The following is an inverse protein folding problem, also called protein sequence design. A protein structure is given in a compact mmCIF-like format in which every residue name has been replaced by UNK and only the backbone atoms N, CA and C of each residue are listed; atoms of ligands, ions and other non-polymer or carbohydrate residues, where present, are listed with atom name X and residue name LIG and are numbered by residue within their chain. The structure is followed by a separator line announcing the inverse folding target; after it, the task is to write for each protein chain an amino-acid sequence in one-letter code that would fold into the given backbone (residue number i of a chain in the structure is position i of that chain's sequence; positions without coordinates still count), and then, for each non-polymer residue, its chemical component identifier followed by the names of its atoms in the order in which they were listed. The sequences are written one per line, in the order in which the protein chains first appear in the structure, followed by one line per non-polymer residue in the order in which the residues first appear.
data_IF_550590180782
#
_entry.id   IF_550590180782
#
_cell.length_a   1.000
_cell.length_b   1.000
_cell.length_c   1.000
_cell.angle_alpha   90.00
_cell.angle_beta   90.00
_cell.angle_gamma   90.00
#
_symmetry.space_group_name_H-M   'P 1'
#
loop_
_entity.id
_entity.type
_entity.pdbx_description
1 polymer ?
#
# COMPACT_ATOMS: atom_id res chain seq x y z
N UNK A 1 -15.97 3.96 4.33
CA UNK A 1 -15.56 5.26 4.69
C UNK A 1 -14.10 5.74 4.91
N UNK A 2 -13.04 5.35 5.06
CA UNK A 2 -11.78 5.48 4.62
C UNK A 2 -10.91 5.83 3.96
N UNK A 3 -11.52 4.91 2.57
CA UNK A 3 -11.13 5.53 1.51
C UNK A 3 -11.18 6.81 0.74
N UNK A 4 -12.40 7.74 0.97
CA UNK A 4 -12.49 9.00 0.90
C UNK A 4 -11.52 9.63 1.93
N UNK A 5 -11.69 8.91 3.12
CA UNK A 5 -10.23 9.99 3.78
C UNK A 5 -8.69 10.00 3.07
N UNK A 6 -8.54 9.02 2.62
CA UNK A 6 -7.08 8.62 2.15
C UNK A 6 -6.82 8.67 0.78
N UNK A 7 -7.75 8.60 -0.04
CA UNK A 7 -7.49 8.69 -1.30
C UNK A 7 -7.89 10.21 -1.93
N UNK A 8 -8.08 11.27 -1.10
CA UNK A 8 -8.24 12.41 -1.54
C UNK A 8 -9.71 12.46 -2.15
N UNK A 9 -9.72 14.08 -2.89
CA UNK A 9 -10.93 14.49 -3.81
C UNK A 9 -10.75 13.76 -5.43
N UNK A 10 -10.50 12.18 -5.27
CA UNK A 10 -9.86 11.66 -6.56
C UNK A 10 -11.16 11.35 -7.06
N UNK A 11 -12.25 10.97 -6.14
CA UNK A 11 -13.73 10.87 -6.63
C UNK A 11 -14.51 12.34 -7.30
N UNK A 12 -14.58 13.51 -6.67
CA UNK A 12 -15.14 14.56 -7.32
C UNK A 12 -14.26 15.06 -8.22
N UNK A 13 -13.12 14.90 -8.34
CA UNK A 13 -11.95 15.30 -9.39
C UNK A 13 -12.83 14.73 -11.00
N UNK A 14 -12.80 13.08 -11.04
CA UNK A 14 -13.17 12.22 -11.78
C UNK A 14 -14.08 12.29 -11.74
N UNK A 15 -15.45 12.76 -11.33
CA UNK A 15 -16.69 12.73 -11.36
C UNK A 15 -17.02 14.27 -12.38
N UNK A 16 -16.40 15.25 -11.79
CA UNK A 16 -16.11 16.39 -13.28
C UNK A 16 -15.59 16.63 -14.35
N UNK A 17 -14.31 15.03 -14.43
CA UNK A 17 -13.54 15.65 -16.05
C UNK A 17 -14.46 14.31 -16.56
N UNK A 18 -14.98 13.02 -16.57
CA UNK A 18 -15.57 11.74 -17.11
C UNK A 18 -17.21 11.72 -16.89
N UNK A 19 -18.09 12.60 -16.12
CA UNK A 19 -18.94 13.32 -15.97
C UNK A 19 -19.64 11.95 -14.39
N UNK A 20 -20.58 12.30 -13.70
CA UNK A 20 -21.01 11.49 -12.54
C UNK A 20 -21.08 10.21 -12.17
N UNK A 21 -22.06 9.39 -13.05
CA UNK A 21 -21.57 8.03 -13.49
C UNK A 21 -20.52 7.33 -13.70
N UNK A 22 -19.91 7.91 -14.55
CA UNK A 22 -18.37 7.51 -15.37
C UNK A 22 -17.21 8.00 -14.23
N UNK A 23 -17.03 8.91 -14.02
CA UNK A 23 -16.46 9.31 -12.49
C UNK A 23 -16.20 8.25 -11.16
N UNK A 24 -17.40 8.25 -10.96
CA UNK A 24 -17.82 6.94 -9.82
C UNK A 24 -17.48 5.92 -10.22
N UNK A 25 -17.93 5.59 -12.06
CA UNK A 25 -17.39 4.12 -12.23
C UNK A 25 -15.85 3.93 -11.95
N UNK A 26 -15.12 4.81 -11.83
CA UNK A 26 -13.77 5.03 -12.07
C UNK A 26 -12.87 4.99 -10.84
N UNK A 27 -13.30 5.50 -10.39
CA UNK A 27 -13.04 5.53 -8.33
C UNK A 27 -13.50 4.30 -8.11
N UNK A 28 -14.04 3.63 -8.06
CA UNK A 28 -14.65 2.16 -7.43
C UNK A 28 -13.71 1.12 -8.19
N UNK A 29 -13.58 1.37 -9.69
CA UNK A 29 -12.33 0.55 -10.16
C UNK A 29 -10.79 0.58 -9.63
N UNK A 30 -10.44 1.54 -9.41
CA UNK A 30 -9.71 2.17 -8.69
C UNK A 30 -9.63 1.20 -6.61
N UNK A 31 -10.35 1.92 -6.26
CA UNK A 31 -10.81 1.43 -4.98
C UNK A 31 -10.69 0.01 -5.20
N UNK A 32 -11.39 -0.77 -6.36
CA UNK A 32 -11.62 -2.56 -6.38
C UNK A 32 -10.24 -2.69 -6.41
N UNK A 33 -9.30 -2.51 -7.39
CA UNK A 33 -7.99 -3.09 -7.52
C UNK A 33 -6.65 -2.48 -6.63
N UNK A 34 -6.77 -1.67 -5.47
CA UNK A 34 -6.10 -1.19 -4.38
C UNK A 34 -6.73 -2.24 -3.20
N UNK A 35 -8.06 -2.60 -3.14
CA UNK A 35 -8.17 -3.11 -1.58
C UNK A 35 -8.73 -4.50 -1.86
N UNK A 36 -8.71 -4.80 -3.11
CA UNK A 36 -9.74 -5.97 -3.80
C UNK A 36 -11.06 -6.08 -3.73
N UNK A 37 -11.35 -5.07 -3.13
CA UNK A 37 -13.35 -5.07 -3.11
C UNK A 37 -13.94 -3.37 -3.53
N UNK A 38 -14.91 -4.35 -4.63
CA UNK A 38 -15.70 -2.77 -5.24
C UNK A 38 -16.48 -1.99 -3.77
N UNK A 39 -16.08 -0.92 -3.51
CA UNK A 39 -17.12 -0.05 -2.69
C UNK A 39 -18.49 -0.42 -2.65
N UNK A 40 -19.36 0.35 -3.97
CA UNK A 40 -20.84 -0.42 -4.19
C UNK A 40 -21.26 -2.00 -3.77
N UNK A 41 -20.19 -3.21 -3.76
CA UNK A 41 -20.83 -4.15 -3.35
C UNK A 41 -20.21 -5.08 -2.38
N UNK A 42 -19.45 -4.10 -1.50
CA UNK A 42 -18.74 -4.22 -0.37
C UNK A 42 -19.72 -4.00 0.55
N UNK A 43 -20.49 -4.62 1.90
CA UNK A 43 -21.47 -4.77 2.90
C UNK A 43 -20.66 -4.10 3.63
N UNK A 44 -21.80 -3.35 4.82
CA UNK A 44 -20.85 -1.85 5.17
C UNK A 44 -20.34 -2.85 6.58
N UNK A 45 -21.01 -3.99 7.30
CA UNK A 45 -20.65 -4.68 8.37
C UNK A 45 -18.57 -5.36 7.89
N UNK A 46 -18.44 -5.37 6.67
CA UNK A 46 -17.11 -6.16 5.54
C UNK A 46 -16.17 -4.85 5.50
N UNK A 47 -16.72 -3.62 5.67
CA UNK A 47 -15.49 -2.38 5.22
C UNK A 47 -14.60 -2.25 6.11
N UNK A 48 -14.35 -2.97 7.52
CA UNK A 48 -13.20 -2.55 8.74
C UNK A 48 -12.85 -4.05 8.51
N UNK A 49 -13.50 -5.28 7.52
CA UNK A 49 -12.24 -6.43 7.79
C UNK A 49 -11.23 -6.49 7.58
N UNK A 50 -9.83 -6.95 7.70
CA UNK A 50 -8.53 -7.20 7.36
C UNK A 50 -8.78 -7.88 5.70
N UNK A 51 -7.93 -7.05 4.94
CA UNK A 51 -7.60 -7.54 3.99
C UNK A 51 -7.42 -8.83 3.79
N UNK A 52 -7.66 -9.39 2.09
CA UNK A 52 -7.57 -10.90 2.52
C UNK A 52 -5.80 -11.16 1.97
N UNK A 53 -5.07 -10.42 1.98
CA UNK A 53 -3.39 -10.17 1.54
C UNK A 53 -2.95 -10.01 2.77
N UNK A 54 -1.75 -10.45 3.32
CA UNK A 54 -0.95 -9.99 4.10
C UNK A 54 0.57 -9.33 3.89
N UNK A 55 0.63 -8.21 4.44
CA UNK A 55 1.45 -7.73 4.16
C UNK A 55 2.41 -7.53 5.66
N UNK A 56 4.28 -6.96 5.45
CA UNK A 56 5.11 -7.30 6.34
C UNK A 56 5.57 -5.16 6.22
N UNK A 57 4.92 -4.69 7.04
CA UNK A 57 5.72 -2.97 7.29
C UNK A 57 7.01 -3.26 8.17
N UNK A 58 7.86 -2.68 7.53
CA UNK A 58 9.29 -2.47 8.53
C UNK A 58 9.52 -0.55 8.50
N UNK A 59 10.07 -0.31 9.50
CA UNK A 59 10.40 0.95 10.08
C UNK A 59 11.77 0.28 9.69
N UNK A 60 12.73 1.39 8.79
CA UNK A 60 14.50 1.50 8.49
C UNK A 60 14.40 2.98 9.75
N UNK A 61 15.68 3.00 10.01
CA UNK A 61 16.36 4.05 10.78
C UNK A 61 17.64 4.26 10.36
N UNK A 62 17.91 5.51 10.01
CA UNK A 62 19.55 5.45 9.53
C UNK A 62 19.25 6.63 8.42
N UNK A 63 20.88 7.68 8.75
CA UNK A 63 21.21 8.35 7.48
C UNK A 63 20.82 8.10 6.54
N UNK A 64 19.82 8.79 5.74
CA UNK A 64 19.55 8.33 4.21
C UNK A 64 18.26 7.26 3.86
N UNK A 65 18.10 7.11 5.24
CA UNK A 65 17.26 5.66 5.20
C UNK A 65 15.68 5.96 4.47
N UNK A 66 15.47 6.50 3.87
CA UNK A 66 14.64 6.80 2.06
C UNK A 66 15.16 6.59 0.79
N UNK A 67 16.32 7.13 0.75
CA UNK A 67 16.73 7.00 -0.55
C UNK A 67 17.37 5.87 -0.37
N UNK A 68 17.80 5.42 0.57
CA UNK A 68 18.97 3.94 0.44
C UNK A 68 17.66 2.62 0.36
N UNK A 69 16.35 2.95 1.25
CA UNK A 69 15.32 1.85 1.00
C UNK A 69 15.04 1.89 -0.66
N UNK A 70 15.10 2.77 -1.08
CA UNK A 70 14.10 3.38 -2.82
C UNK A 70 15.30 2.69 -3.61
N UNK A 71 16.52 3.30 -2.91
CA UNK A 71 17.80 2.11 -4.31
C UNK A 71 17.90 0.80 -3.89
N UNK A 72 17.81 -0.14 -2.88
CA UNK A 72 17.11 -1.07 -2.48
C UNK A 72 15.53 -1.77 -3.70
N UNK A 73 14.84 -1.13 -3.56
CA UNK A 73 13.60 -1.49 -4.11
C UNK A 73 13.98 -1.52 -5.42
N UNK A 74 14.39 -0.67 -6.12
CA UNK A 74 14.74 0.07 -7.41
C UNK A 74 13.57 1.10 -8.16
N UNK A 75 13.19 1.14 -9.41
CA UNK A 75 12.57 1.89 -9.67
C UNK A 75 10.78 1.10 -9.91
N UNK A 76 9.86 1.99 -9.73
CA UNK A 76 8.20 1.25 -9.81
C UNK A 76 8.32 0.42 -10.58
N UNK A 77 8.81 0.56 -12.45
CA UNK A 77 8.54 -0.39 -13.50
C UNK A 77 9.58 -1.82 -13.02
N UNK A 78 9.48 -3.03 -12.67
CA UNK A 78 10.41 -3.68 -12.78
C UNK A 78 11.47 -4.30 -13.91
N UNK A 79 10.62 -3.66 -15.19
CA UNK A 79 11.57 -4.06 -16.33
C UNK A 79 12.78 -3.42 -16.43
N UNK A 80 12.50 -2.08 -15.84
CA UNK A 80 13.78 -0.95 -15.93
C UNK A 80 14.98 -0.99 -14.87
N UNK A 81 14.45 -2.17 -13.61
CA UNK A 81 14.63 -2.62 -12.10
C UNK A 81 16.55 -2.71 -12.52
N UNK A 82 17.12 -2.62 -11.65
CA UNK A 82 18.36 -3.41 -11.96
C UNK A 82 18.87 -4.38 -11.33
N UNK A 83 19.49 -5.51 -11.61
CA UNK A 83 19.50 -6.97 -11.12
C UNK A 83 19.72 -6.87 -9.91
N UNK A 84 19.21 -8.29 -9.22
CA UNK A 84 19.52 -8.07 -7.12
C UNK A 84 18.54 -6.88 -6.90
N UNK A 85 17.66 -5.74 -7.65
CA UNK A 85 16.41 -5.00 -6.67
C UNK A 85 15.42 -5.94 -6.74
N UNK A 86 14.55 -5.58 -5.31
CA UNK A 86 13.38 -6.40 -5.10
C UNK A 86 12.60 -6.24 -6.23
N UNK A 87 12.36 -5.31 -6.70
CA UNK A 87 11.65 -5.20 -7.90
C UNK A 87 11.51 -5.64 -9.59
N UNK A 88 12.93 -5.81 -9.31
CA UNK A 88 13.30 -6.72 -10.30
C UNK A 88 12.89 -8.30 -10.22
N UNK A 89 13.49 -8.64 -9.14
CA UNK A 89 13.58 -9.97 -8.71
C UNK A 89 12.19 -10.47 -8.56
N UNK A 90 11.17 -9.89 -7.93
CA UNK A 90 9.55 -10.00 -7.17
C UNK A 90 8.94 -9.41 -8.06
N UNK A 91 9.00 -8.00 -8.85
CA UNK A 91 7.89 -7.34 -8.91
C UNK A 91 7.14 -8.04 -10.70
N UNK A 92 6.48 -8.23 -10.77
CA UNK A 92 5.56 -8.81 -11.87
C UNK A 92 5.12 -7.61 -12.93
N UNK A 93 4.63 -6.36 -12.92
CA UNK A 93 4.29 -5.42 -13.63
C UNK A 93 4.77 -4.03 -12.90
N UNK A 94 4.38 -2.63 -13.63
CA UNK A 94 4.21 -1.65 -12.52
C UNK A 94 3.07 -1.37 -11.79
N UNK A 95 2.21 -1.96 -11.85
CA UNK A 95 1.16 -1.87 -10.96
C UNK A 95 1.14 -2.98 -9.73
N UNK A 96 2.21 -4.27 -10.19
CA UNK A 96 2.19 -5.29 -8.96
C UNK A 96 3.63 -5.51 -8.78
N UNK A 97 4.38 -4.02 -8.29
CA UNK A 97 5.63 -3.92 -7.99
C UNK A 97 6.15 -4.67 -7.14
N UNK A 98 5.55 -5.61 -6.24
CA UNK A 98 6.16 -6.23 -4.97
C UNK A 98 6.59 -5.65 -3.67
N UNK A 99 6.75 -4.23 -3.70
CA UNK A 99 7.17 -3.93 -2.67
C UNK A 99 7.04 -1.97 -2.11
N UNK A 100 6.42 -1.30 -1.38
CA UNK A 100 6.73 -0.24 -1.62
C UNK A 100 7.45 0.66 -0.26
N UNK A 101 7.38 1.88 -0.58
CA UNK A 101 8.66 2.32 0.22
C UNK A 101 8.20 3.84 0.06
N UNK A 102 8.02 4.86 1.66
CA UNK A 102 8.20 6.07 1.53
C UNK A 102 9.04 7.14 0.72
N UNK A 103 8.20 8.12 -0.22
CA UNK A 103 9.70 8.94 -1.48
C UNK A 103 10.21 9.92 -0.44
N UNK A 104 9.65 10.39 1.15
CA UNK A 104 10.03 11.31 1.48
C UNK A 104 9.96 11.34 2.78
N UNK A 105 10.88 11.92 3.92
CA UNK A 105 10.36 11.83 5.10
C UNK A 105 9.33 11.82 5.85
N UNK A 106 8.50 13.37 5.20
CA UNK A 106 7.12 13.75 5.69
C UNK A 106 6.46 12.58 5.64
N UNK A 107 6.33 11.50 4.08
CA UNK A 107 5.83 10.73 3.71
C UNK A 107 5.82 9.85 4.53
N UNK A 108 7.07 9.54 4.90
CA UNK A 108 7.44 7.64 6.02
C UNK A 108 6.64 8.48 7.50
N UNK A 109 6.78 9.54 7.90
CA UNK A 109 6.10 10.00 9.35
C UNK A 109 4.70 9.99 9.33
N UNK A 110 3.87 9.92 8.05
CA UNK A 110 2.50 9.87 7.87
C UNK A 110 2.19 8.54 7.66
N UNK A 111 3.17 8.00 6.77
CA UNK A 111 2.92 6.00 6.47
C UNK A 111 3.30 5.59 8.12
N UNK A 112 3.98 5.65 8.53
CA UNK A 112 4.05 5.53 10.10
C UNK A 112 3.23 5.09 10.96
N UNK A 113 2.05 6.53 11.02
CA UNK A 113 0.54 6.84 11.55
C UNK A 113 -0.26 5.62 11.01
N UNK A 114 -0.12 5.44 9.46
CA UNK A 114 -1.53 4.89 9.42
C UNK A 114 -0.79 3.24 9.52
N UNK A 115 0.08 2.99 9.02
CA UNK A 115 0.24 1.58 9.72
C UNK A 115 0.64 1.03 11.42
N UNK A 116 0.37 2.01 12.17
CA UNK A 116 0.29 2.23 13.95
C UNK A 116 1.51 1.32 13.62
N UNK A 117 2.60 1.95 13.75
CA UNK A 117 3.91 1.34 14.28
C UNK A 117 4.33 0.85 15.88
N UNK A 118 3.63 1.57 16.46
CA UNK A 118 3.36 1.06 17.77
C UNK A 118 2.32 0.30 18.22
N UNK A 119 1.71 -0.16 17.48
CA UNK A 119 0.72 -1.29 17.98
C UNK A 119 1.71 -2.92 17.61
N UNK A 120 3.03 -3.11 17.35
CA UNK A 120 3.87 -3.72 16.77
C UNK A 120 3.35 -5.58 17.17
N UNK A 121 2.85 -5.85 16.05
CA UNK A 121 2.27 -7.19 16.19
C UNK A 121 3.17 -8.17 16.12
N UNK A 122 4.16 -8.09 15.25
CA UNK A 122 5.25 -8.63 14.70
C UNK A 122 6.17 -9.95 15.78
N UNK A 123 6.18 -9.08 17.02
CA UNK A 123 7.11 -9.49 18.05
C UNK A 123 6.81 -10.56 18.24
N UNK A 124 5.18 -10.48 19.02
CA UNK A 124 4.01 -11.37 19.35
C UNK A 124 4.52 -12.98 18.19
N UNK A 125 3.70 -12.44 17.06
CA UNK A 125 3.52 -13.40 16.21
C UNK A 125 5.44 -14.39 16.07
N UNK A 126 6.51 -13.52 15.81
CA UNK A 126 8.07 -14.43 15.75
C UNK A 126 8.16 -14.96 17.20
N UNK A 127 7.79 -14.85 18.50
CA UNK A 127 7.52 -15.14 19.56
C UNK A 127 6.76 -16.55 19.59
N UNK A 128 5.66 -16.30 19.00
CA UNK A 128 4.72 -17.57 19.16
C UNK A 128 5.11 -18.46 18.11
N UNK A 129 5.91 -18.36 16.94
CA UNK A 129 6.54 -18.88 15.40
C UNK A 129 7.51 -20.12 15.99
N UNK A 130 8.92 -19.41 17.27
CA UNK A 130 9.48 -19.98 17.82
C UNK A 130 9.56 -20.58 18.80
N UNK A 131 8.28 -20.49 20.14
CA UNK A 131 7.87 -21.11 20.95
C UNK A 131 7.57 -22.28 20.32
N UNK A 132 7.02 -22.53 19.23
CA UNK A 132 6.59 -23.72 18.73
C UNK A 132 6.77 -24.87 17.94
N UNK A 133 8.46 -24.83 18.26
CA UNK A 133 9.52 -25.48 18.13
C UNK A 133 10.44 -26.10 19.29
#
# INVERSE_FOLDING_TARGET
AQAEEFYGPVLPVLEDKLGGGKGRNAWEDIVEFMSGGRPSAVKDAERDAPGSEKCIALVYQGEDAVRKIREVLGPTDPSKAPPGSIRKEFGQSIMVNAAHASDSAENAQREMKIVQVDQNNFKPLIESFYQRQ
#
